data_IF_771828163881
#
_entry.id   IF_771828163881
#
_cell.length_a   1.000
_cell.length_b   1.000
_cell.length_c   1.000
_cell.angle_alpha   90.00
_cell.angle_beta   90.00
_cell.angle_gamma   90.00
#
_symmetry.space_group_name_H-M   'P 1'
#
loop_
_entity.id
_entity.type
_entity.pdbx_description
1 polymer ?
#
# COMPACT_ATOMS: atom_id res chain seq x y z
N UNK A 1 -42.10 28.14 25.54
CA UNK A 1 -42.01 27.80 24.40
C UNK A 1 -40.52 27.64 23.81
N UNK A 2 -39.58 28.62 23.97
CA UNK A 2 -38.58 28.56 23.10
C UNK A 2 -37.29 27.83 24.44
N UNK A 3 -37.58 27.51 25.73
CA UNK A 3 -36.63 26.62 26.45
C UNK A 3 -36.50 25.38 26.05
N UNK A 4 -38.08 24.42 25.66
CA UNK A 4 -38.39 23.57 25.35
C UNK A 4 -37.13 22.87 23.72
N UNK A 5 -37.35 24.03 22.85
CA UNK A 5 -36.77 23.41 21.72
C UNK A 5 -35.06 23.49 22.25
N UNK A 6 -34.42 24.30 22.26
CA UNK A 6 -32.93 24.61 22.69
C UNK A 6 -32.19 23.42 23.27
N UNK A 7 -33.34 22.76 24.74
CA UNK A 7 -32.64 21.14 25.37
C UNK A 7 -32.97 20.23 24.14
N UNK A 8 -33.47 20.54 23.16
CA UNK A 8 -34.20 19.51 22.07
C UNK A 8 -32.87 19.50 21.29
N UNK A 9 -32.17 20.63 20.70
CA UNK A 9 -31.26 20.60 19.69
C UNK A 9 -29.99 19.90 20.33
N UNK A 10 -29.57 21.02 21.60
CA UNK A 10 -28.53 20.15 22.48
C UNK A 10 -28.53 18.50 22.43
N UNK A 11 -29.72 18.37 22.92
CA UNK A 11 -29.79 16.99 23.46
C UNK A 11 -29.65 15.58 21.72
N UNK A 12 -30.20 16.34 20.67
CA UNK A 12 -29.24 15.44 19.61
C UNK A 12 -28.34 15.91 19.50
N UNK A 13 -27.43 16.64 19.43
CA UNK A 13 -26.29 17.07 19.07
C UNK A 13 -25.61 16.71 19.12
N UNK A 14 -25.53 16.15 21.71
CA UNK A 14 -24.88 15.69 22.17
C UNK A 14 -24.77 13.79 21.73
N UNK A 15 -26.15 13.24 21.42
CA UNK A 15 -26.09 12.18 20.77
C UNK A 15 -25.60 11.79 19.34
N UNK A 16 -24.85 12.63 18.68
CA UNK A 16 -24.51 12.55 17.46
C UNK A 16 -22.67 12.65 17.42
N UNK A 17 -22.76 13.26 18.39
CA UNK A 17 -21.13 13.11 18.49
C UNK A 17 -20.26 11.76 19.13
N UNK A 18 -19.46 11.05 18.37
CA UNK A 18 -18.27 9.88 19.01
C UNK A 18 -17.87 10.11 19.90
N UNK A 19 -17.82 8.95 20.66
CA UNK A 19 -16.69 8.73 21.91
C UNK A 19 -15.54 8.23 21.30
N UNK A 20 -14.81 9.27 21.47
CA UNK A 20 -13.00 9.29 21.06
C UNK A 20 -12.56 8.09 22.14
N UNK A 21 -12.97 7.82 23.03
CA UNK A 21 -11.90 6.60 23.94
C UNK A 21 -12.51 5.58 23.83
N UNK A 22 -14.30 5.35 23.31
CA UNK A 22 -14.97 4.17 22.71
C UNK A 22 -13.82 3.40 21.28
N UNK A 23 -13.69 4.66 20.45
CA UNK A 23 -12.98 4.94 19.17
C UNK A 23 -11.86 4.34 18.96
N UNK A 24 -11.09 4.71 20.01
CA UNK A 24 -9.48 4.47 20.31
C UNK A 24 -9.49 2.67 20.65
N UNK A 25 -10.39 2.71 22.21
CA UNK A 25 -10.32 1.28 22.60
C UNK A 25 -10.61 0.27 21.12
N UNK A 26 -11.65 0.86 19.94
CA UNK A 26 -12.55 -0.20 19.11
C UNK A 26 -11.09 -0.41 18.24
N UNK A 27 -10.31 0.83 17.61
CA UNK A 27 -8.95 0.55 17.21
C UNK A 27 -7.58 0.08 17.82
N UNK A 28 -7.59 0.06 19.14
CA UNK A 28 -6.74 -0.67 19.43
C UNK A 28 -6.90 -2.35 19.31
N UNK A 29 -8.03 -2.77 19.76
CA UNK A 29 -8.19 -3.81 19.62
C UNK A 29 -8.09 -4.47 18.48
N UNK A 30 -8.53 -4.19 17.43
CA UNK A 30 -8.21 -4.21 15.95
C UNK A 30 -7.17 -4.93 15.89
N UNK A 31 -6.02 -3.48 16.37
CA UNK A 31 -4.62 -3.48 15.52
C UNK A 31 -4.28 -4.63 16.59
N UNK A 32 -4.16 -4.58 17.66
CA UNK A 32 -3.66 -6.03 18.61
C UNK A 32 -3.80 -6.83 18.54
N UNK A 33 -5.63 -7.16 17.91
CA UNK A 33 -6.26 -8.51 17.45
C UNK A 33 -6.33 -9.46 19.30
N UNK A 34 -6.56 -8.01 20.32
CA UNK A 34 -6.14 -9.09 21.56
C UNK A 34 -7.13 -7.72 22.69
N UNK A 35 -7.93 -8.16 23.22
CA UNK A 35 -8.45 -7.42 23.81
C UNK A 35 -7.87 -6.64 25.37
N UNK A 36 -6.80 -7.66 25.74
CA UNK A 36 -5.77 -7.75 27.09
C UNK A 36 -4.70 -7.19 26.45
N UNK A 37 -4.25 -7.26 24.92
CA UNK A 37 -3.13 -6.65 24.63
C UNK A 37 -3.82 -4.73 24.42
N UNK A 38 -4.68 -4.61 23.75
CA UNK A 38 -5.22 -3.03 23.65
C UNK A 38 -5.49 -2.71 25.62
N UNK A 39 -5.58 -3.01 26.34
CA UNK A 39 -5.89 -2.66 27.73
C UNK A 39 -4.78 -2.14 28.03
N UNK A 40 -3.55 -3.12 27.81
CA UNK A 40 -2.29 -2.82 27.71
C UNK A 40 -1.58 -1.73 27.36
N UNK A 41 -2.21 -1.38 25.96
CA UNK A 41 -1.61 0.08 25.08
C UNK A 41 -1.90 1.01 25.60
N UNK A 42 -3.59 0.94 26.10
CA UNK A 42 -4.37 2.14 26.36
C UNK A 42 -4.46 2.46 27.96
N UNK A 43 -3.45 1.62 28.85
CA UNK A 43 -3.21 1.92 29.95
C UNK A 43 -4.40 2.05 30.92
N UNK A 44 -5.43 1.04 30.79
CA UNK A 44 -6.69 0.65 31.38
C UNK A 44 -6.94 -0.97 31.22
N UNK A 45 -8.42 -1.16 32.03
CA UNK A 45 -8.31 -2.69 32.29
C UNK A 45 -9.33 -3.21 31.22
N UNK A 46 -9.09 -4.87 30.62
CA UNK A 46 -9.78 -5.22 30.07
C UNK A 46 -11.36 -4.92 30.17
N UNK A 47 -11.85 -5.17 31.31
CA UNK A 47 -13.15 -4.89 31.01
C UNK A 47 -13.55 -3.43 30.68
N UNK A 48 -12.65 -2.50 31.22
CA UNK A 48 -13.12 -1.14 30.41
C UNK A 48 -13.35 -1.18 29.24
N UNK A 49 -12.19 -1.64 28.66
CA UNK A 49 -12.18 -1.87 27.17
C UNK A 49 -13.50 -2.60 26.52
N UNK A 50 -13.53 -3.95 26.88
CA UNK A 50 -14.93 -4.10 26.98
C UNK A 50 -16.19 -3.64 26.85
N UNK A 51 -16.55 -3.08 28.00
CA UNK A 51 -17.43 -1.66 28.32
C UNK A 51 -17.55 -0.51 26.92
N UNK A 52 -16.62 0.18 26.96
CA UNK A 52 -16.39 0.87 25.95
C UNK A 52 -16.50 0.38 24.41
N UNK A 53 -16.53 -0.64 23.97
CA UNK A 53 -16.93 -1.62 23.00
C UNK A 53 -18.12 -2.06 22.56
N UNK A 54 -19.14 -2.23 23.57
CA UNK A 54 -20.03 -2.58 24.17
C UNK A 54 -20.63 -1.66 23.73
N UNK A 55 -20.85 -0.52 24.65
CA UNK A 55 -21.52 0.96 24.53
C UNK A 55 -21.21 1.23 23.28
N UNK A 56 -20.60 1.43 22.01
CA UNK A 56 -20.45 1.81 20.78
C UNK A 56 -21.23 0.88 20.04
N UNK A 57 -21.02 -0.47 20.26
CA UNK A 57 -21.57 -1.46 19.53
C UNK A 57 -23.28 -1.07 19.79
N UNK A 58 -23.85 -0.85 20.94
CA UNK A 58 -25.35 -0.56 21.54
C UNK A 58 -25.51 0.89 20.31
N UNK A 59 -24.43 1.48 20.69
CA UNK A 59 -25.08 2.91 19.77
C UNK A 59 -24.96 3.00 18.28
N UNK A 60 -24.01 1.83 17.60
CA UNK A 60 -24.04 2.20 16.18
C UNK A 60 -25.38 1.09 15.76
N UNK A 61 -25.75 0.10 17.10
CA UNK A 61 -27.07 -0.98 16.47
C UNK A 61 -26.66 -2.01 16.01
N UNK A 62 -24.91 -2.03 16.01
CA UNK A 62 -24.25 -3.85 15.38
C UNK A 62 -23.39 -3.93 16.13
N UNK A 63 -22.49 -5.37 15.99
CA UNK A 63 -21.26 -5.93 16.76
C UNK A 63 -19.93 -5.00 15.58
N UNK A 64 -19.07 -4.53 15.88
CA UNK A 64 -18.09 -3.89 15.81
C UNK A 64 -16.61 -4.83 15.76
N UNK A 65 -16.69 -5.53 16.15
CA UNK A 65 -15.64 -6.72 16.86
C UNK A 65 -16.43 -8.38 16.59
N UNK A 66 -15.44 -9.01 15.89
CA UNK A 66 -15.51 -10.10 15.19
C UNK A 66 -14.52 -10.76 16.80
N UNK A 67 -15.09 -11.73 17.41
CA UNK A 67 -14.28 -11.85 18.54
C UNK A 67 -13.81 -13.17 17.99
N UNK A 68 -12.44 -13.25 18.18
CA UNK A 68 -11.29 -14.91 18.07
C UNK A 68 -9.82 -14.34 17.91
N UNK A 69 -9.34 -15.07 17.81
CA UNK A 69 -7.74 -15.06 17.49
C UNK A 69 -7.03 -14.88 16.66
N UNK A 70 -6.70 -13.83 15.68
CA UNK A 70 -6.82 -12.37 16.60
C UNK A 70 -8.30 -12.00 16.10
N UNK A 71 -8.47 -11.12 17.22
CA UNK A 71 -10.17 -10.41 17.30
C UNK A 71 -9.63 -9.39 15.79
N UNK A 72 -10.39 -9.35 15.13
CA UNK A 72 -11.12 -8.78 13.78
C UNK A 72 -12.34 -7.81 14.02
N UNK A 73 -11.80 -6.61 13.22
CA UNK A 73 -13.32 -5.76 12.76
C UNK A 73 -14.28 -6.41 11.81
N UNK A 74 -15.25 -6.05 12.13
CA UNK A 74 -16.90 -5.96 11.48
C UNK A 74 -16.81 -4.82 10.53
N UNK A 75 -17.56 -4.99 9.03
CA UNK A 75 -17.19 -3.62 8.34
C UNK A 75 -17.76 -2.76 8.61
N UNK A 76 -18.74 -2.23 9.50
CA UNK A 76 -19.54 -1.24 10.57
C UNK A 76 -17.55 -0.65 11.47
N UNK A 77 -17.37 -2.09 11.78
CA UNK A 77 -15.95 -1.66 12.61
C UNK A 77 -15.14 -1.17 11.89
N UNK A 78 -14.53 -1.80 11.21
CA UNK A 78 -13.51 -0.84 10.34
C UNK A 78 -13.51 0.16 9.68
N UNK A 79 -14.96 0.82 9.35
CA UNK A 79 -15.15 2.31 8.92
C UNK A 79 -14.85 3.44 9.88
N UNK A 80 -15.05 2.67 11.77
CA UNK A 80 -15.17 3.26 12.49
C UNK A 80 -13.64 3.95 12.70
N UNK A 81 -12.85 2.76 12.94
CA UNK A 81 -11.11 2.51 12.51
C UNK A 81 -10.66 4.10 11.69
N UNK A 82 -11.30 3.26 10.35
CA UNK A 82 -10.87 4.82 9.58
C UNK A 82 -10.81 5.82 9.98
N UNK A 83 -11.93 6.26 10.48
CA UNK A 83 -12.78 7.46 10.77
C UNK A 83 -11.63 8.12 12.14
N UNK A 84 -11.61 7.33 13.15
CA UNK A 84 -10.35 7.99 14.13
C UNK A 84 -8.75 7.89 13.62
N UNK A 85 -8.58 7.66 12.44
CA UNK A 85 -7.19 7.06 11.91
C UNK A 85 -6.95 8.84 11.17
N UNK A 86 -8.21 9.08 10.23
CA UNK A 86 -8.72 10.40 9.92
C UNK A 86 -8.04 11.25 11.08
N UNK A 87 -9.25 11.29 12.14
CA UNK A 87 -9.40 12.40 12.93
C UNK A 87 -7.86 12.71 13.68
N UNK A 88 -7.36 11.48 13.70
CA UNK A 88 -5.83 11.80 14.42
C UNK A 88 -4.82 12.02 13.19
N UNK A 89 -4.74 12.07 12.32
CA UNK A 89 -4.37 13.09 11.44
C UNK A 89 -4.48 14.00 11.50
N UNK A 90 -5.75 14.54 11.49
CA UNK A 90 -6.08 16.26 11.74
C UNK A 90 -6.10 16.96 12.66
N UNK A 91 -5.39 16.12 14.00
CA UNK A 91 -5.31 16.78 15.30
C UNK A 91 -3.38 16.57 14.78
N UNK A 92 -3.06 15.22 14.54
CA UNK A 92 -1.74 15.03 14.46
C UNK A 92 -1.06 16.89 13.65
N UNK A 93 -2.12 17.26 12.18
CA UNK A 93 -1.44 18.86 11.36
C UNK A 93 -1.52 20.11 12.21
N UNK A 94 -2.70 19.85 13.18
CA UNK A 94 -3.39 20.72 14.02
C UNK A 94 -2.18 20.94 15.07
N UNK A 95 -1.21 19.75 15.70
CA UNK A 95 -0.50 19.95 16.80
C UNK A 95 0.56 20.83 16.37
N UNK A 96 1.37 20.41 15.01
CA UNK A 96 2.16 20.98 13.87
C UNK A 96 1.83 22.78 13.70
N UNK A 97 0.84 23.01 13.80
CA UNK A 97 0.50 24.47 13.16
C UNK A 97 0.28 24.82 15.09
N UNK A 98 -0.38 24.59 15.98
CA UNK A 98 -0.20 24.96 17.61
C UNK A 98 0.38 24.20 18.40
N UNK A 99 2.20 24.13 18.34
CA UNK A 99 2.94 23.29 19.17
C UNK A 99 2.70 23.12 20.63
N UNK A 100 1.77 24.41 21.24
CA UNK A 100 1.77 24.43 22.77
C UNK A 100 0.69 23.70 23.12
N UNK A 101 -0.24 22.88 21.97
CA UNK A 101 -1.53 21.69 22.32
C UNK A 101 -0.52 20.30 22.46
N UNK A 102 0.89 20.21 21.88
CA UNK A 102 1.12 18.73 21.95
C UNK A 102 1.57 18.41 23.46
N UNK A 103 0.81 17.08 23.77
CA UNK A 103 1.03 16.61 24.98
C UNK A 103 2.68 16.54 25.11
N UNK A 104 3.83 16.42 26.34
CA UNK A 104 4.74 16.20 26.76
C UNK A 104 4.49 14.22 26.32
N UNK A 105 5.31 13.54 25.54
CA UNK A 105 5.50 12.38 25.26
C UNK A 105 4.39 11.91 24.38
N UNK A 106 3.95 12.90 23.26
CA UNK A 106 2.56 12.18 22.47
C UNK A 106 3.18 11.46 21.63
N UNK A 107 2.65 10.18 21.66
CA UNK A 107 2.95 9.15 20.57
C UNK A 107 2.85 9.60 18.87
N UNK A 108 3.88 9.25 18.28
CA UNK A 108 3.75 9.60 16.93
C UNK A 108 2.73 8.85 15.96
N UNK A 109 2.27 9.60 15.44
CA UNK A 109 1.16 9.03 14.47
C UNK A 109 1.50 8.02 13.50
N UNK A 110 1.05 6.64 13.31
CA UNK A 110 1.91 5.83 12.43
C UNK A 110 0.96 5.99 11.34
N UNK A 111 1.11 6.26 10.42
CA UNK A 111 0.75 5.86 8.60
C UNK A 111 0.58 4.59 7.74
N UNK A 112 0.05 3.67 7.85
CA UNK A 112 0.03 2.62 6.78
C UNK A 112 -0.45 2.80 5.12
N UNK A 113 0.55 2.25 4.60
CA UNK A 113 0.57 2.65 3.22
C UNK A 113 1.01 1.51 2.72
N UNK A 114 -0.02 0.77 1.51
CA UNK A 114 0.52 0.16 0.44
C UNK A 114 1.34 1.15 -0.55
N UNK A 115 2.30 0.17 -1.09
CA UNK A 115 2.79 0.10 -2.22
C UNK A 115 3.34 -1.01 -3.02
N UNK A 116 3.35 -0.98 -4.19
CA UNK A 116 4.13 -1.88 -5.15
C UNK A 116 5.68 -2.03 -5.15
N UNK A 117 5.94 -3.31 -5.10
CA UNK A 117 7.54 -3.84 -5.48
C UNK A 117 8.31 -2.30 -6.01
N UNK A 118 7.85 -2.22 -7.21
CA UNK A 118 8.96 -1.66 -8.04
C UNK A 118 9.10 -0.17 -7.42
N UNK A 119 7.73 0.57 -7.17
CA UNK A 119 7.79 1.80 -6.49
C UNK A 119 8.51 2.00 -5.27
N UNK A 120 8.03 0.73 -4.43
CA UNK A 120 9.25 1.10 -3.27
C UNK A 120 10.88 0.90 -3.50
N UNK A 121 11.50 -0.15 -4.39
CA UNK A 121 12.70 0.03 -4.92
C UNK A 121 13.62 1.38 -5.43
N UNK A 122 12.24 2.02 -6.09
CA UNK A 122 13.10 3.00 -6.74
C UNK A 122 12.72 4.08 -6.27
N UNK A 123 11.67 5.31 -6.41
CA UNK A 123 10.96 6.91 -5.86
C UNK A 123 10.63 6.91 -4.47
N UNK A 124 9.92 5.59 -4.05
CA UNK A 124 8.94 5.78 -2.96
C UNK A 124 9.61 5.83 -1.45
N UNK A 125 10.99 4.94 -1.59
CA UNK A 125 11.27 5.29 -0.31
C UNK A 125 12.28 6.59 -0.04
N UNK A 126 13.10 6.92 -0.91
CA UNK A 126 13.25 8.72 -0.99
C UNK A 126 12.52 9.79 -0.42
N UNK A 127 11.30 9.36 -0.94
CA UNK A 127 10.18 9.95 -0.71
C UNK A 127 9.81 10.32 0.51
N UNK A 128 9.06 8.96 0.87
CA UNK A 128 8.89 8.82 2.02
C UNK A 128 9.63 9.08 3.69
N UNK A 129 10.97 9.04 2.95
CA UNK A 129 11.65 8.77 4.00
C UNK A 129 11.79 10.72 4.29
N UNK A 130 12.23 11.82 3.07
CA UNK A 130 11.51 13.21 3.25
C UNK A 130 10.36 13.46 4.16
N UNK A 131 9.32 12.60 3.69
CA UNK A 131 7.79 12.70 4.41
C UNK A 131 8.19 12.92 5.49
N UNK A 132 8.55 11.50 6.30
CA UNK A 132 8.73 11.25 7.61
C UNK A 132 9.72 12.32 8.49
N UNK A 133 10.65 12.60 8.15
CA UNK A 133 11.09 13.78 8.56
C UNK A 133 10.69 14.97 8.83
N UNK A 134 9.90 15.49 7.76
CA UNK A 134 9.30 16.81 7.63
C UNK A 134 8.05 16.27 8.67
N UNK A 135 7.20 15.55 8.70
CA UNK A 135 5.88 15.44 9.11
C UNK A 135 5.97 14.51 10.64
N UNK A 136 7.37 14.37 11.04
CA UNK A 136 7.27 13.70 12.62
C UNK A 136 6.34 12.37 12.64
N UNK A 137 6.54 11.68 11.62
CA UNK A 137 5.44 10.60 11.48
C UNK A 137 6.31 9.12 11.42
N UNK A 138 5.71 8.16 12.05
CA UNK A 138 6.10 6.82 11.88
C UNK A 138 5.36 6.27 10.49
N UNK A 139 5.83 5.48 9.86
CA UNK A 139 5.33 4.72 8.44
C UNK A 139 5.36 3.59 8.68
N UNK A 140 3.82 2.73 8.27
CA UNK A 140 3.87 1.30 8.06
C UNK A 140 3.79 0.89 6.50
N UNK A 141 4.80 0.48 6.10
CA UNK A 141 4.98 0.31 4.89
C UNK A 141 4.33 -0.98 4.37
N UNK A 142 3.39 -1.39 3.34
CA UNK A 142 3.30 -2.32 2.94
C UNK A 142 3.30 -2.66 1.42
N UNK A 143 4.02 -3.87 1.36
CA UNK A 143 4.63 -4.28 -0.35
C UNK A 143 3.42 -5.02 -0.38
N UNK A 144 2.36 -4.59 -1.59
CA UNK A 144 1.09 -5.19 -1.95
C UNK A 144 1.28 -5.92 -3.63
N UNK A 145 0.60 -6.97 -3.69
CA UNK A 145 0.40 -7.48 -5.20
C UNK A 145 -0.66 -6.32 -5.65
N UNK A 146 -0.62 -5.86 -6.83
CA UNK A 146 -1.59 -4.74 -7.58
C UNK A 146 -3.05 -4.97 -7.47
N UNK A 147 -3.78 -6.50 -7.23
CA UNK A 147 -4.85 -6.64 -6.65
C UNK A 147 -5.78 -6.75 -5.31
N UNK A 148 -4.87 -6.48 -4.31
CA UNK A 148 -5.40 -6.24 -3.04
C UNK A 148 -5.47 -4.89 -2.47
N UNK A 149 -4.54 -3.65 -3.65
CA UNK A 149 -4.79 -2.32 -2.66
C UNK A 149 -6.25 -2.35 -2.78
N UNK A 150 -7.35 -2.49 -3.36
CA UNK A 150 -8.17 -1.88 -3.21
C UNK A 150 -9.07 -2.27 -1.64
N UNK A 151 -8.70 -3.66 -1.65
CA UNK A 151 -9.99 -4.02 -0.29
C UNK A 151 -8.78 -3.26 0.91
N UNK A 152 -7.46 -3.39 0.85
CA UNK A 152 -6.36 -2.78 1.65
C UNK A 152 -6.62 -1.10 2.01
N UNK A 153 -7.37 -0.36 1.01
CA UNK A 153 -7.75 0.84 1.23
C UNK A 153 -9.53 0.69 1.79
N UNK A 154 -10.23 -0.07 1.10
CA UNK A 154 -11.39 -0.38 1.63
C UNK A 154 -11.63 -0.78 2.88
N UNK A 155 -11.08 -1.92 3.56
CA UNK A 155 -11.15 -2.45 5.11
C UNK A 155 -10.35 -1.53 5.60
N UNK A 156 -9.50 -0.21 5.35
CA UNK A 156 -9.21 0.68 6.33
C UNK A 156 -7.66 -0.11 6.88
N UNK A 157 -7.38 -1.15 6.00
CA UNK A 157 -6.02 -1.45 6.17
C UNK A 157 -4.39 -0.50 6.58
N UNK A 158 -4.82 0.69 5.51
CA UNK A 158 -3.86 0.99 5.35
C UNK A 158 -5.06 2.33 4.51
N UNK A 159 -4.24 3.68 4.83
CA UNK A 159 -4.96 5.18 5.19
C UNK A 159 -4.42 5.90 3.33
N UNK A 160 -3.58 5.07 2.72
CA UNK A 160 -3.00 5.75 1.20
C UNK A 160 -2.42 4.21 0.39
N UNK A 161 -2.27 4.23 -0.78
CA UNK A 161 -1.95 3.39 -1.75
C UNK A 161 -1.38 3.40 -3.32
N UNK A 162 -0.03 2.98 -3.61
CA UNK A 162 0.81 3.47 -4.57
C UNK A 162 0.52 2.46 -5.86
N UNK A 163 -0.80 2.40 -6.53
CA UNK A 163 -1.41 1.40 -7.59
C UNK A 163 -0.93 1.76 -8.77
N UNK A 164 -0.76 0.62 -9.74
CA UNK A 164 -0.98 0.77 -10.93
C UNK A 164 -2.90 1.10 -12.03
N UNK A 165 -3.54 0.69 -10.68
CA UNK A 165 -4.64 1.04 -11.20
C UNK A 165 -5.38 2.44 -11.23
N UNK A 166 -5.77 2.55 -12.82
CA UNK A 166 -6.27 3.62 -12.28
C UNK A 166 -7.96 4.16 -11.70
N UNK A 167 -8.61 2.99 -11.43
CA UNK A 167 -9.87 3.16 -11.29
C UNK A 167 -9.68 3.73 -9.70
N UNK A 168 -10.03 4.87 -8.94
CA UNK A 168 -10.34 4.64 -7.57
C UNK A 168 -11.05 3.67 -6.67
N UNK A 169 -10.57 3.42 -5.20
CA UNK A 169 -11.52 2.59 -4.50
C UNK A 169 -12.39 3.69 -4.14
N UNK A 170 -13.92 2.69 -3.79
CA UNK A 170 -15.44 3.51 -3.02
C UNK A 170 -14.88 3.95 -2.47
N UNK A 171 -15.14 5.30 -2.13
CA UNK A 171 -14.80 6.67 -0.66
C UNK A 171 -13.07 7.06 -0.52
N UNK A 172 -12.06 7.03 -1.54
CA UNK A 172 -11.24 7.07 -2.03
C UNK A 172 -10.97 8.10 -2.84
N UNK A 173 -10.02 8.97 -3.14
CA UNK A 173 -9.68 10.14 -4.12
C UNK A 173 -8.04 9.34 -4.83
N UNK A 174 -7.99 9.71 -6.22
CA UNK A 174 -7.00 9.43 -6.91
C UNK A 174 -6.19 10.68 -7.84
N UNK A 175 -5.00 10.35 -7.35
CA UNK A 175 -3.88 11.26 -7.96
C UNK A 175 -3.00 10.64 -9.10
N UNK A 176 -2.92 11.12 -10.04
CA UNK A 176 -1.40 10.37 -10.82
C UNK A 176 -0.51 11.26 -10.42
N UNK A 177 0.54 10.33 -10.55
CA UNK A 177 1.85 10.34 -9.94
C UNK A 177 2.39 10.71 -11.11
N UNK A 178 2.16 9.93 -12.09
CA UNK A 178 3.32 9.31 -13.36
C UNK A 178 2.94 8.42 -13.63
N UNK A 179 4.39 7.90 -14.75
CA UNK A 179 4.18 7.00 -15.27
C UNK A 179 5.75 5.73 -15.01
N UNK A 180 6.12 4.97 -14.66
CA UNK A 180 7.32 4.23 -14.54
C UNK A 180 7.49 3.61 -15.76
N UNK A 181 8.73 3.85 -16.23
CA UNK A 181 9.24 3.56 -17.46
C UNK A 181 10.00 2.56 -17.57
N UNK A 182 9.78 1.04 -17.90
CA UNK A 182 10.27 -0.50 -17.87
C UNK A 182 10.98 -0.61 -19.67
N UNK A 183 12.39 -1.51 -19.14
CA UNK A 183 13.48 -1.32 -20.44
C UNK A 183 13.45 -3.21 -20.21
N UNK A 184 13.35 -3.59 -21.43
CA UNK A 184 13.36 -5.20 -21.49
C UNK A 184 15.16 -5.09 -21.49
N UNK A 185 15.67 -6.09 -20.93
CA UNK A 185 16.90 -6.12 -20.53
C UNK A 185 17.66 -7.26 -20.06
N UNK A 186 19.03 -7.87 -20.98
CA UNK A 186 19.91 -9.11 -20.44
C UNK A 186 20.94 -8.99 -20.81
N UNK A 187 21.87 -9.67 -20.44
CA UNK A 187 23.77 -9.81 -20.56
C UNK A 187 23.95 -9.41 -21.82
N UNK A 188 24.82 -8.82 -22.49
CA UNK A 188 25.53 -9.44 -24.00
C UNK A 188 25.50 -10.79 -23.92
N UNK A 189 25.92 -11.81 -23.22
CA UNK A 189 26.45 -13.24 -23.00
C UNK A 189 24.39 -13.75 -23.58
N UNK A 190 23.80 -13.55 -22.63
CA UNK A 190 22.51 -13.97 -22.85
C UNK A 190 21.92 -13.81 -23.91
N UNK A 191 21.92 -12.29 -24.41
CA UNK A 191 21.43 -12.05 -26.01
C UNK A 191 22.50 -12.39 -26.62
N UNK A 192 23.99 -13.13 -27.04
CA UNK A 192 24.70 -13.71 -28.11
C UNK A 192 24.02 -15.31 -28.22
N UNK A 193 23.35 -15.94 -27.01
CA UNK A 193 22.93 -17.06 -27.09
C UNK A 193 21.59 -17.39 -27.29
N UNK A 194 20.53 -15.93 -27.01
CA UNK A 194 19.15 -15.97 -27.20
C UNK A 194 18.16 -15.89 -28.66
N UNK A 195 19.19 -14.73 -28.81
CA UNK A 195 18.96 -13.66 -29.63
C UNK A 195 20.01 -13.27 -31.39
N UNK A 196 20.74 -14.57 -30.99
CA UNK A 196 21.70 -14.18 -32.61
C UNK A 196 21.22 -13.54 -33.37
N UNK A 197 20.01 -13.54 -34.21
CA UNK A 197 19.10 -13.49 -35.09
C UNK A 197 18.49 -11.77 -34.84
N UNK A 198 18.19 -11.80 -33.74
CA UNK A 198 17.25 -10.62 -33.26
C UNK A 198 15.88 -11.29 -32.08
N UNK A 199 14.87 -10.45 -31.50
CA UNK A 199 14.16 -10.75 -30.74
C UNK A 199 12.82 -11.12 -31.49
N UNK A 200 12.71 -11.99 -31.48
CA UNK A 200 11.23 -12.46 -32.20
C UNK A 200 10.45 -13.56 -31.01
N UNK A 201 9.49 -13.92 -31.57
CA UNK A 201 8.39 -14.83 -30.98
C UNK A 201 9.47 -16.06 -30.91
N UNK A 202 10.24 -16.77 -32.06
CA UNK A 202 10.79 -18.00 -32.06
C UNK A 202 11.77 -18.00 -31.01
N UNK A 203 12.94 -17.10 -30.74
CA UNK A 203 13.49 -16.76 -29.47
C UNK A 203 13.24 -16.22 -28.69
N UNK A 204 12.14 -16.04 -28.28
CA UNK A 204 11.67 -15.63 -26.72
C UNK A 204 10.72 -16.43 -26.10
N UNK A 205 10.27 -17.87 -26.93
CA UNK A 205 9.77 -19.02 -26.46
C UNK A 205 10.57 -20.06 -26.12
N UNK A 206 11.77 -19.32 -26.43
CA UNK A 206 13.11 -20.61 -25.96
C UNK A 206 13.82 -19.91 -25.07
N UNK A 207 13.91 -18.42 -24.57
CA UNK A 207 14.63 -17.57 -24.13
C UNK A 207 13.99 -17.63 -22.60
N UNK A 208 14.65 -17.96 -21.73
CA UNK A 208 14.26 -17.41 -19.91
C UNK A 208 13.72 -16.18 -19.61
N UNK A 209 12.73 -15.79 -19.43
CA UNK A 209 12.01 -14.57 -18.28
C UNK A 209 12.00 -14.54 -17.15
N UNK A 210 12.52 -13.63 -16.68
CA UNK A 210 12.12 -13.08 -15.24
C UNK A 210 10.32 -12.35 -14.82
N UNK A 211 10.21 -13.29 -13.97
CA UNK A 211 8.75 -12.72 -13.39
C UNK A 211 8.31 -12.70 -12.08
N UNK A 212 7.90 -11.67 -11.74
CA UNK A 212 7.54 -10.75 -9.79
C UNK A 212 6.88 -12.15 -9.27
N UNK A 213 5.69 -12.87 -9.70
CA UNK A 213 4.89 -13.68 -9.23
C UNK A 213 4.18 -14.50 -10.73
N UNK A 214 3.40 -15.39 -10.20
CA UNK A 214 2.24 -16.15 -11.17
C UNK A 214 1.39 -15.08 -11.81
N UNK A 215 1.03 -13.74 -11.15
CA UNK A 215 -0.18 -12.81 -11.81
C UNK A 215 0.52 -12.00 -12.25
N UNK A 216 2.23 -11.86 -12.39
CA UNK A 216 2.89 -10.67 -13.33
C UNK A 216 2.89 -11.17 -14.73
N UNK A 217 1.67 -10.58 -15.55
CA UNK A 217 2.00 -10.44 -16.84
C UNK A 217 2.60 -9.70 -17.40
N UNK A 218 3.67 -8.77 -17.38
CA UNK A 218 3.91 -7.69 -17.65
C UNK A 218 5.03 -7.70 -19.22
N UNK A 219 5.50 -9.02 -18.54
CA UNK A 219 6.69 -10.04 -20.15
C UNK A 219 5.88 -9.94 -20.99
N UNK A 220 4.52 -10.90 -20.55
CA UNK A 220 3.48 -11.11 -21.59
C UNK A 220 2.87 -10.38 -22.50
N UNK A 221 2.41 -9.10 -21.08
CA UNK A 221 2.09 -7.96 -22.31
C UNK A 221 2.84 -7.54 -23.59
N UNK A 222 4.43 -7.27 -22.76
CA UNK A 222 5.28 -6.39 -23.53
C UNK A 222 5.77 -7.41 -25.00
N UNK A 223 5.66 -9.00 -24.69
CA UNK A 223 5.77 -9.52 -26.03
C UNK A 223 4.98 -9.91 -27.29
N UNK A 224 3.46 -9.98 -26.59
CA UNK A 224 2.38 -9.71 -27.35
C UNK A 224 2.65 -8.38 -28.63
N UNK A 225 2.30 -7.11 -27.68
CA UNK A 225 2.95 -6.14 -28.31
C UNK A 225 4.01 -6.01 -29.20
N UNK A 226 5.38 -6.34 -28.95
CA UNK A 226 6.27 -6.54 -30.26
C UNK A 226 6.03 -7.72 -31.18
N UNK A 227 5.40 -9.09 -30.65
CA UNK A 227 5.10 -10.22 -31.33
C UNK A 227 3.82 -10.01 -32.75
N UNK A 228 2.73 -9.09 -31.77
CA UNK A 228 1.61 -9.36 -32.46
C UNK A 228 0.68 -10.67 -32.10
N UNK A 229 1.40 -11.55 -31.37
CA UNK A 229 0.54 -12.65 -31.21
C UNK A 229 0.78 -13.19 -29.48
N UNK A 230 0.09 -14.00 -28.96
CA UNK A 230 0.95 -14.48 -27.50
C UNK A 230 2.18 -15.55 -27.89
N UNK A 231 2.75 -15.74 -27.05
CA UNK A 231 4.08 -16.69 -26.98
C UNK A 231 4.23 -17.24 -25.58
N UNK A 232 4.36 -18.12 -25.57
CA UNK A 232 4.58 -18.66 -24.47
C UNK A 232 5.94 -18.78 -23.64
N UNK A 233 6.29 -18.35 -22.62
CA UNK A 233 7.42 -17.73 -22.11
C UNK A 233 8.18 -18.70 -21.29
N UNK A 234 9.52 -19.41 -21.41
CA UNK A 234 10.21 -20.27 -19.93
C UNK A 234 10.29 -19.35 -18.77
N UNK A 235 10.01 -18.94 -17.96
CA UNK A 235 10.10 -18.20 -16.81
C UNK A 235 10.58 -18.88 -15.16
N UNK A 236 11.72 -17.91 -15.02
CA UNK A 236 11.45 -17.60 -13.38
C UNK A 236 11.33 -16.93 -12.40
N UNK A 237 10.62 -17.40 -11.32
CA UNK A 237 10.00 -16.41 -10.07
C UNK A 237 10.67 -15.91 -9.09
N UNK A 238 10.80 -14.68 -9.35
CA UNK A 238 11.54 -14.29 -7.86
C UNK A 238 11.13 -12.57 -7.75
N UNK A 239 10.12 -12.99 -6.21
CA UNK A 239 9.36 -11.73 -5.91
C UNK A 239 10.36 -10.47 -5.30
N UNK A 240 11.33 -10.39 -6.05
CA UNK A 240 12.17 -9.07 -5.86
C UNK A 240 12.60 -8.34 -6.59
N UNK A 241 12.48 -6.70 -6.65
CA UNK A 241 12.79 -5.96 -8.09
C UNK A 241 14.09 -6.12 -8.15
N UNK A 242 14.88 -6.01 -6.99
CA UNK A 242 16.20 -6.12 -6.67
C UNK A 242 17.13 -7.91 -7.11
N UNK A 243 16.42 -8.79 -6.57
CA UNK A 243 16.65 -10.15 -7.41
C UNK A 243 16.87 -10.33 -8.52
N UNK A 244 15.68 -9.58 -9.26
CA UNK A 244 15.55 -9.55 -10.76
C UNK A 244 17.12 -8.99 -11.13
N UNK A 245 17.55 -7.80 -10.66
CA UNK A 245 18.97 -7.29 -11.46
C UNK A 245 19.65 -8.28 -11.01
N UNK A 246 20.06 -8.76 -9.99
CA UNK A 246 21.05 -9.50 -9.82
C UNK A 246 21.17 -10.65 -10.45
N UNK A 247 19.84 -11.33 -10.94
CA UNK A 247 19.33 -12.69 -11.94
C UNK A 247 19.75 -12.45 -13.19
N UNK A 248 19.18 -11.05 -13.80
CA UNK A 248 19.47 -10.53 -14.93
C UNK A 248 21.29 -10.28 -15.04
N UNK A 249 21.90 -9.50 -14.31
CA UNK A 249 23.26 -9.73 -14.50
C UNK A 249 24.06 -10.65 -14.14
N UNK A 250 23.14 -12.07 -13.79
CA UNK A 250 24.06 -13.10 -13.64
C UNK A 250 23.74 -14.06 -15.29
N UNK A 251 22.91 -13.09 -16.10
CA UNK A 251 22.47 -13.96 -17.31
C UNK A 251 21.38 -14.63 -17.08
N UNK A 252 20.75 -14.99 -15.64
CA UNK A 252 19.75 -16.11 -15.44
C UNK A 252 18.22 -15.98 -16.58
N UNK A 253 18.24 -14.78 -17.12
CA UNK A 253 17.06 -14.50 -18.03
C UNK A 253 17.05 -13.08 -17.98
N UNK A 254 16.40 -12.90 -19.63
CA UNK A 254 15.74 -11.27 -19.46
C UNK A 254 14.53 -11.08 -18.76
N UNK A 255 14.33 -9.76 -18.32
CA UNK A 255 13.21 -9.09 -17.84
C UNK A 255 13.21 -7.42 -18.11
N UNK A 256 11.41 -7.42 -18.07
CA UNK A 256 11.14 -5.69 -17.83
C UNK A 256 11.41 -5.22 -16.68
N UNK A 257 12.64 -4.18 -16.78
CA UNK A 257 12.92 -3.57 -15.72
C UNK A 257 12.65 -2.19 -15.41
N UNK A 258 12.27 -1.49 -14.14
CA UNK A 258 12.22 -0.11 -14.27
C UNK A 258 13.68 0.60 -14.35
N UNK A 259 13.58 1.56 -15.28
CA UNK A 259 14.96 1.91 -15.56
C UNK A 259 15.41 2.87 -14.67
N UNK A 260 15.10 3.06 -13.43
CA UNK A 260 15.79 3.89 -12.30
C UNK A 260 16.87 2.77 -11.77
N UNK A 261 15.79 1.40 -11.32
CA UNK A 261 16.80 0.70 -10.84
C UNK A 261 18.13 -0.50 -11.85
N UNK A 262 18.14 0.14 -12.50
CA UNK A 262 18.92 -0.32 -13.55
C UNK A 262 19.99 0.86 -14.13
N UNK A 263 19.39 1.84 -14.31
CA UNK A 263 20.45 2.88 -14.71
C UNK A 263 21.75 2.54 -14.51
N UNK A 264 22.38 2.35 -12.89
CA UNK A 264 24.12 2.20 -13.16
C UNK A 264 24.42 1.02 -13.66
N UNK A 265 24.19 0.30 -14.24
CA UNK A 265 24.24 -1.22 -15.18
C UNK A 265 24.23 -1.12 -16.68
N UNK A 266 23.52 0.00 -16.83
CA UNK A 266 23.03 0.17 -19.10
C UNK A 266 24.77 0.95 -18.82
N UNK A 267 25.05 0.20 -19.91
CA UNK A 267 26.36 0.14 -20.40
C UNK A 267 26.03 1.22 -22.10
N UNK A 268 26.42 2.42 -21.87
CA UNK A 268 26.36 3.53 -23.12
C UNK A 268 26.99 2.82 -24.54
N UNK A 269 27.38 1.94 -24.44
CA UNK A 269 28.46 1.32 -25.53
C UNK A 269 27.44 0.52 -25.70
N UNK A 270 26.53 -0.49 -24.85
CA UNK A 270 25.98 -1.50 -25.55
C UNK A 270 23.98 -1.01 -24.95
N UNK A 271 23.91 -0.63 -26.15
CA UNK A 271 22.15 -0.41 -26.85
C UNK A 271 21.54 -1.85 -26.01
N UNK A 272 21.07 -2.18 -24.87
CA UNK A 272 19.97 -2.91 -24.80
C UNK A 272 18.93 -2.35 -25.15
N UNK A 273 18.90 -2.26 -26.64
CA UNK A 273 17.89 -1.67 -27.35
C UNK A 273 16.80 -2.71 -27.48
N UNK A 274 15.67 -3.01 -27.57
CA UNK A 274 14.36 -2.88 -28.41
C UNK A 274 14.49 -2.13 -28.78
N UNK A 275 14.84 -1.84 -29.99
CA UNK A 275 14.62 -0.79 -30.55
C UNK A 275 12.71 0.25 -30.48
N UNK A 276 13.20 1.32 -30.01
CA UNK A 276 11.87 2.71 -30.62
C UNK A 276 10.50 1.91 -30.62
N UNK A 277 9.75 2.97 -29.88
CA UNK A 277 8.08 3.14 -30.05
C UNK A 277 7.41 2.65 -29.36
N UNK A 278 7.46 3.25 -27.83
CA UNK A 278 6.45 2.68 -27.11
C UNK A 278 6.22 3.57 -26.31
N UNK A 279 6.37 5.03 -26.21
CA UNK A 279 6.00 6.28 -25.19
C UNK A 279 4.52 6.00 -25.17
N UNK A 280 3.43 5.10 -24.00
CA UNK A 280 2.36 5.58 -23.68
C UNK A 280 2.47 5.06 -21.43
#
# INVERSE_FOLDING_TARGET
MKANYLSFIQLRIFNFMLDYPSLFALAAVVRQGSFERAARTLHVTPSAISQRIRLLEERVGSALVVRGQPCRATEAGRRLCLHIDRVLLLEHELHGELPTLEPEGAARVTLAIAVNADSLATWFAPAVTAFAASAHVLLEVSVDDQDHTAEWLRSGAVLAAVTSNTRPATGCNSLALGAMRYLAVATPAFIGRYFPGGVGAASLSLAPSLVFNTKDDLQARWVRRLCHRHVELPKHTLPSPQAFVVAALAGMGWGLHPQELIAPYLNPNFPLAPTSNGSH
#
